data_IF_007879788962
#
_entry.id   IF_007879788962
#
_cell.length_a   1.000
_cell.length_b   1.000
_cell.length_c   1.000
_cell.angle_alpha   90.00
_cell.angle_beta   90.00
_cell.angle_gamma   90.00
#
_symmetry.space_group_name_H-M   'P 1'
#
loop_
_entity.id
_entity.type
_entity.pdbx_description
1 polymer ?
#
# COMPACT_ATOMS: atom_id res chain seq x y z
N UNK A 1 11.10 23.53 7.59
CA UNK A 1 11.23 22.91 7.45
C UNK A 1 10.24 22.30 7.56
N UNK A 2 10.73 22.01 7.41
CA UNK A 2 9.87 21.38 7.05
C UNK A 2 9.33 21.05 7.34
N UNK A 3 9.01 20.49 7.30
CA UNK A 3 8.58 20.09 7.43
C UNK A 3 8.15 19.30 7.97
N UNK A 4 8.37 18.82 7.54
CA UNK A 4 8.19 18.05 8.02
C UNK A 4 7.12 17.83 8.29
N UNK A 5 7.36 18.11 8.50
CA UNK A 5 6.35 17.82 8.98
C UNK A 5 5.54 17.25 8.56
N UNK A 6 5.18 17.69 8.69
CA UNK A 6 3.99 16.81 8.65
C UNK A 6 3.99 15.47 8.67
N UNK A 7 4.81 15.14 8.75
CA UNK A 7 5.24 14.19 9.14
C UNK A 7 4.05 12.67 9.52
N UNK A 8 3.71 12.97 10.63
CA UNK A 8 2.77 12.07 11.49
C UNK A 8 1.46 12.14 10.59
N UNK A 9 1.37 13.23 9.47
CA UNK A 9 -0.19 12.68 8.99
C UNK A 9 0.11 12.30 7.65
N UNK A 10 1.75 11.78 7.42
CA UNK A 10 1.95 11.00 5.98
C UNK A 10 1.11 9.84 5.21
N UNK A 11 0.51 10.75 3.72
CA UNK A 11 -0.41 9.69 3.75
C UNK A 11 0.64 7.89 3.17
N UNK A 12 1.62 7.99 3.42
CA UNK A 12 2.50 6.79 3.18
C UNK A 12 2.23 6.00 4.26
N UNK A 13 1.93 6.22 5.23
CA UNK A 13 2.08 5.42 6.45
C UNK A 13 0.66 5.20 7.09
N UNK A 14 0.76 3.77 7.32
CA UNK A 14 -0.87 3.64 7.97
C UNK A 14 -0.55 2.40 8.98
N UNK A 15 -1.48 2.55 9.89
CA UNK A 15 -1.54 1.70 11.09
C UNK A 15 -2.61 0.92 11.32
N UNK A 16 -2.13 -0.44 10.99
CA UNK A 16 -3.47 -0.90 11.07
C UNK A 16 -3.20 -2.46 12.21
N UNK A 17 -3.85 -3.71 11.07
CA UNK A 17 -3.66 -4.78 11.81
C UNK A 17 -2.30 -5.36 12.11
N UNK A 18 -1.30 -4.62 10.95
CA UNK A 18 -0.09 -5.33 11.16
C UNK A 18 0.76 -4.32 11.62
N UNK A 19 0.76 -3.12 11.91
CA UNK A 19 1.46 -2.26 12.73
C UNK A 19 1.69 -1.36 11.56
N UNK A 20 2.37 -0.45 12.05
CA UNK A 20 3.10 0.48 11.10
C UNK A 20 3.25 -0.14 9.80
N UNK A 21 2.80 0.48 8.47
CA UNK A 21 3.04 0.18 7.13
C UNK A 21 3.53 1.18 6.16
N UNK A 22 4.15 1.20 4.94
CA UNK A 22 4.85 1.91 4.25
C UNK A 22 4.10 1.93 2.92
N UNK A 23 3.13 3.39 2.40
CA UNK A 23 2.22 2.57 1.92
C UNK A 23 3.00 3.09 -0.01
N UNK A 24 3.52 2.15 -0.56
CA UNK A 24 3.99 3.07 -1.95
C UNK A 24 3.13 2.90 -2.97
N UNK A 25 3.05 4.07 -3.90
CA UNK A 25 2.10 4.20 -5.54
C UNK A 25 3.23 3.37 -6.28
N UNK A 26 2.42 2.64 -6.70
CA UNK A 26 3.52 1.60 -8.18
C UNK A 26 2.69 2.16 -9.22
N UNK A 27 3.13 2.75 -10.29
CA UNK A 27 3.19 3.35 -11.68
C UNK A 27 2.93 1.94 -12.78
N UNK A 28 2.09 2.07 -13.80
CA UNK A 28 1.93 1.06 -14.43
C UNK A 28 3.19 0.50 -14.73
N UNK A 29 4.12 1.74 -15.33
CA UNK A 29 5.21 1.22 -15.80
C UNK A 29 6.17 0.26 -14.87
N UNK A 30 6.19 0.69 -13.63
CA UNK A 30 6.96 -0.11 -12.86
C UNK A 30 6.32 -1.25 -12.21
N UNK A 31 5.14 -1.75 -12.62
CA UNK A 31 4.42 -3.21 -12.49
C UNK A 31 4.94 -3.91 -13.22
N UNK A 32 5.42 -4.80 -13.26
CA UNK A 32 6.18 -5.90 -13.77
C UNK A 32 5.70 -7.39 -13.93
N UNK A 33 4.91 -7.20 -12.51
CA UNK A 33 4.25 -9.01 -11.84
C UNK A 33 3.06 -9.03 -12.11
N UNK A 34 2.62 -9.80 -12.08
CA UNK A 34 1.23 -10.17 -11.56
C UNK A 34 1.36 -10.26 -9.86
N UNK A 35 -0.12 -9.81 -9.04
CA UNK A 35 0.07 -9.86 -7.84
C UNK A 35 -1.49 -10.42 -7.65
N UNK A 36 -1.53 -10.82 -6.30
CA UNK A 36 -3.14 -11.27 -5.92
C UNK A 36 -3.19 -10.18 -4.92
N UNK A 37 -4.24 -9.26 -5.02
CA UNK A 37 -4.87 -8.22 -4.36
C UNK A 37 -5.79 -8.92 -3.07
N UNK A 38 -4.87 -8.88 -1.53
CA UNK A 38 -5.90 -9.44 -0.62
C UNK A 38 -7.14 -8.88 0.10
N UNK A 39 -7.39 -7.90 -0.95
CA UNK A 39 -8.64 -6.73 -0.43
C UNK A 39 -10.00 -7.76 -1.64
N UNK A 40 -9.74 -8.05 -2.55
CA UNK A 40 -10.90 -8.83 -3.55
C UNK A 40 -9.71 -10.04 -4.44
N UNK A 41 -8.80 -10.35 -3.83
CA UNK A 41 -8.28 -11.70 -3.99
C UNK A 41 -8.82 -12.11 -5.95
N UNK A 42 -8.37 -10.60 -6.61
CA UNK A 42 -8.49 -10.56 -7.51
C UNK A 42 -7.18 -10.24 -8.14
N UNK A 43 -6.29 -10.67 -9.37
CA UNK A 43 -5.62 -10.08 -9.79
C UNK A 43 -5.01 -8.93 -9.94
N UNK A 44 -4.12 -8.48 -9.89
CA UNK A 44 -3.25 -6.81 -9.99
C UNK A 44 -2.47 -7.07 -11.33
N UNK A 45 -2.75 -7.41 -12.58
CA UNK A 45 -1.98 -7.87 -13.88
C UNK A 45 -0.47 -6.90 -13.81
N UNK A 46 0.36 -7.49 -14.44
CA UNK A 46 1.23 -6.58 -14.71
C UNK A 46 0.87 -5.12 -15.58
N UNK A 47 1.72 -4.50 -15.56
CA UNK A 47 1.13 -3.09 -16.01
C UNK A 47 0.14 -2.03 -15.76
N UNK A 48 -0.59 -2.56 -14.53
CA UNK A 48 -1.46 -1.93 -13.85
C UNK A 48 -1.13 -1.15 -12.60
N UNK A 49 -1.29 0.06 -12.37
CA UNK A 49 -1.02 0.54 -11.38
C UNK A 49 -1.55 0.07 -9.70
N UNK A 50 -0.83 0.50 -8.58
CA UNK A 50 -1.49 0.05 -7.78
C UNK A 50 -0.84 0.45 -6.46
N UNK A 51 -1.08 0.18 -5.60
CA UNK A 51 -0.33 0.43 -4.34
C UNK A 51 0.31 -0.81 -3.42
N UNK A 52 1.13 -0.78 -2.94
CA UNK A 52 2.10 -1.86 -2.04
C UNK A 52 2.35 -1.17 -0.58
N UNK A 53 1.22 -2.05 0.38
CA UNK A 53 1.65 -1.74 1.88
C UNK A 53 3.29 -2.66 2.38
N UNK A 54 4.21 -1.97 3.04
CA UNK A 54 5.27 -2.70 3.15
C UNK A 54 5.16 -2.67 4.70
N UNK A 55 5.15 -3.41 5.57
CA UNK A 55 5.15 -3.27 7.07
C UNK A 55 6.54 -3.24 7.43
N UNK A 56 6.95 -1.59 8.42
CA UNK A 56 8.08 -1.43 8.56
C UNK A 56 8.85 -2.91 9.01
N UNK A 57 8.28 -3.65 10.16
CA UNK A 57 8.85 -4.57 10.84
C UNK A 57 9.73 -5.88 10.00
N UNK A 58 8.65 -5.88 8.71
CA UNK A 58 9.39 -7.05 8.17
C UNK A 58 8.50 -7.16 6.37
N UNK A 59 9.25 -6.32 6.17
CA UNK A 59 9.26 -5.96 4.45
C UNK A 59 9.10 -6.99 3.40
N UNK A 60 9.47 -8.48 4.16
CA UNK A 60 9.10 -9.55 3.25
C UNK A 60 7.51 -9.61 3.08
N UNK A 61 6.72 -9.54 3.88
CA UNK A 61 5.50 -9.43 3.97
C UNK A 61 5.02 -9.05 3.16
N UNK A 62 5.31 -7.73 2.43
CA UNK A 62 4.73 -6.50 1.70
C UNK A 62 3.71 -7.11 1.26
N UNK A 63 2.46 -6.74 0.70
CA UNK A 63 1.34 -6.71 -0.09
C UNK A 63 0.96 -6.05 -1.43
N UNK A 64 0.36 -5.96 -2.37
CA UNK A 64 -0.25 -5.09 -3.35
C UNK A 64 -1.35 -5.14 -3.52
N UNK A 65 -1.70 -3.89 -3.31
CA UNK A 65 -3.18 -3.54 -3.36
C UNK A 65 -4.31 -2.94 -4.86
N UNK A 66 -5.22 -3.21 -5.41
CA UNK A 66 -5.66 -2.33 -6.17
C UNK A 66 -5.86 -0.94 -5.42
N UNK A 67 -5.68 -0.05 -5.75
CA UNK A 67 -5.88 1.55 -5.22
C UNK A 67 -7.20 1.58 -4.48
N UNK A 68 -8.54 1.30 -5.09
CA UNK A 68 -9.54 1.32 -4.44
C UNK A 68 -9.60 0.18 -3.22
N UNK A 69 -9.24 -0.87 -3.24
CA UNK A 69 -9.22 -2.11 -2.42
C UNK A 69 -8.22 -1.35 -1.07
N UNK A 70 -7.02 -1.10 -1.41
CA UNK A 70 -6.66 0.24 -0.33
C UNK A 70 -7.17 0.82 0.11
N UNK A 71 -7.84 1.78 -0.71
CA UNK A 71 -8.30 3.02 0.09
C UNK A 71 -9.78 2.18 1.03
N UNK A 72 -10.25 0.99 0.75
CA UNK A 72 -11.37 0.64 1.25
C UNK A 72 -10.39 0.33 2.75
N UNK A 73 -9.71 -0.52 2.96
CA UNK A 73 -9.35 -1.51 3.69
C UNK A 73 -8.53 -0.30 4.77
N UNK A 74 -8.34 0.84 4.18
CA UNK A 74 -7.84 1.85 4.90
C UNK A 74 -8.97 2.37 5.99
N UNK A 75 -10.46 3.06 5.11
CA UNK A 75 -11.15 3.64 5.61
C UNK A 75 -11.98 2.45 6.58
N UNK A 76 -11.95 1.60 6.74
CA UNK A 76 -12.28 0.22 7.61
C UNK A 76 -11.65 0.28 8.93
N UNK A 77 -10.25 0.46 8.68
CA UNK A 77 -9.44 0.45 9.92
C UNK A 77 -8.53 1.80 10.72
N UNK A 78 -9.22 2.43 9.80
CA UNK A 78 -8.92 3.91 10.29
C UNK A 78 -9.28 4.22 11.54
#
# INVERSE_FOLDING_TARGET
KKPAKKSSKQPGIWSGLYGPVEVRRIQPYQALKTYICPGCHQEIPAGMGHNVAVPHDAPDLRRHWHYACWDREVKTHA
#
